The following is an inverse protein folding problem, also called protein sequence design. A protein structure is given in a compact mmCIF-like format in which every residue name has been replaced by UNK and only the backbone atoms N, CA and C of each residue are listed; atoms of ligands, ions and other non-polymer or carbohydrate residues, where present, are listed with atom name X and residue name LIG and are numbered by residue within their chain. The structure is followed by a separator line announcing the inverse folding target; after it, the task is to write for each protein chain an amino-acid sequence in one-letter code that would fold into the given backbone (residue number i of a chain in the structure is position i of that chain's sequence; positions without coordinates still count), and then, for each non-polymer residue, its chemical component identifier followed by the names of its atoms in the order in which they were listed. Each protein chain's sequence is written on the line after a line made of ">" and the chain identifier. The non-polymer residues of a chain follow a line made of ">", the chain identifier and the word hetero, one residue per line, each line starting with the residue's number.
data_IF_520496245827
#
_entry.id   IF_520496245827
#
_cell.length_a   1.000
_cell.length_b   1.000
_cell.length_c   1.000
_cell.angle_alpha   90.00
_cell.angle_beta   90.00
_cell.angle_gamma   90.00
#
_symmetry.space_group_name_H-M   'P 1'
#
loop_
_entity.id
_entity.type
_entity.pdbx_description
1 polymer ?
#
# COMPACT_ATOMS: atom_id res chain seq x y z
N UNK A 1 48.51 3.67 -52.36
CA UNK A 1 48.45 2.91 -51.28
C UNK A 1 47.59 3.62 -49.87
N UNK A 2 48.03 4.64 -49.19
CA UNK A 2 47.95 5.87 -48.35
C UNK A 2 46.39 5.65 -48.24
N UNK A 3 45.59 6.08 -49.42
CA UNK A 3 44.04 6.39 -49.53
C UNK A 3 43.01 5.47 -49.44
N UNK A 4 43.58 4.37 -49.31
CA UNK A 4 42.78 2.80 -49.30
C UNK A 4 43.12 2.11 -47.41
N UNK A 5 44.04 2.43 -46.54
CA UNK A 5 44.56 2.30 -45.23
C UNK A 5 43.37 3.15 -44.75
N UNK A 6 43.32 4.64 -44.49
CA UNK A 6 43.06 5.64 -44.22
C UNK A 6 41.34 5.46 -44.07
N UNK A 7 40.56 4.41 -45.36
CA UNK A 7 39.28 4.16 -45.67
C UNK A 7 39.00 2.61 -44.86
N UNK A 8 40.37 2.27 -44.85
CA UNK A 8 39.34 0.51 -44.22
C UNK A 8 39.63 1.21 -42.45
N UNK A 9 40.50 2.41 -41.95
CA UNK A 9 40.76 2.48 -40.67
C UNK A 9 39.60 3.17 -39.92
N UNK A 10 38.92 4.01 -40.71
CA UNK A 10 37.72 4.49 -40.24
C UNK A 10 36.40 3.64 -40.90
N UNK A 11 36.65 2.47 -41.95
CA UNK A 11 35.38 1.72 -41.47
C UNK A 11 35.77 0.71 -40.82
N UNK A 12 36.64 -0.08 -40.04
CA UNK A 12 36.61 -0.55 -38.60
C UNK A 12 36.21 0.67 -37.74
N UNK A 13 36.88 1.40 -37.34
CA UNK A 13 36.17 2.58 -36.50
C UNK A 13 34.72 2.75 -36.32
N UNK A 14 33.90 2.93 -37.97
CA UNK A 14 32.21 2.71 -37.87
C UNK A 14 31.74 1.53 -37.66
N UNK A 15 32.57 -0.12 -37.85
CA UNK A 15 31.96 -1.59 -37.39
C UNK A 15 32.24 -1.35 -36.08
N UNK A 16 33.23 -0.88 -35.36
CA UNK A 16 33.04 -0.66 -33.94
C UNK A 16 32.19 -0.12 -32.76
N UNK A 17 31.06 0.46 -33.36
CA UNK A 17 30.19 1.39 -33.08
C UNK A 17 29.23 0.63 -32.15
N UNK A 18 28.81 -0.73 -32.97
CA UNK A 18 27.33 -1.60 -32.36
C UNK A 18 28.39 -2.34 -31.41
N UNK A 19 29.32 -2.26 -31.19
CA UNK A 19 29.78 -3.31 -29.70
C UNK A 19 29.51 -2.26 -29.02
N UNK A 20 29.71 -1.50 -28.69
CA UNK A 20 29.39 -0.51 -27.85
C UNK A 20 28.03 -0.01 -27.25
N UNK A 21 27.38 -0.38 -27.93
CA UNK A 21 25.72 -0.29 -27.71
C UNK A 21 25.43 -1.78 -27.36
N UNK A 22 25.86 -2.44 -26.92
CA UNK A 22 25.56 -4.16 -26.35
C UNK A 22 26.04 -3.95 -25.35
N UNK A 23 27.02 -3.77 -25.25
CA UNK A 23 28.22 -3.67 -23.53
C UNK A 23 26.82 -2.94 -22.19
N UNK A 24 26.19 -1.82 -23.51
CA UNK A 24 25.21 -1.51 -22.17
C UNK A 24 24.16 -1.73 -21.49
N UNK A 25 24.71 -2.48 -20.77
CA UNK A 25 23.53 -3.58 -19.85
C UNK A 25 23.22 -2.34 -18.80
N UNK A 26 21.74 -2.44 -18.95
CA UNK A 26 20.78 -0.84 -18.38
C UNK A 26 20.50 -1.28 -16.84
N UNK A 27 21.19 -0.47 -15.92
CA UNK A 27 20.95 -0.51 -14.97
C UNK A 27 19.79 -1.74 -14.24
N UNK A 28 19.45 -2.65 -13.38
CA UNK A 28 18.65 -3.53 -13.01
C UNK A 28 17.66 -2.18 -12.49
N UNK A 29 16.42 -2.08 -12.67
CA UNK A 29 15.27 -1.54 -12.09
C UNK A 29 15.67 -1.45 -10.68
N UNK A 30 15.26 0.03 -10.25
CA UNK A 30 15.43 0.26 -9.05
C UNK A 30 14.69 -0.41 -7.95
N UNK A 31 15.13 -1.45 -6.88
CA UNK A 31 13.93 -1.71 -6.31
C UNK A 31 13.18 -0.92 -5.45
N UNK A 32 11.53 -0.91 -5.28
CA UNK A 32 11.21 0.18 -4.72
C UNK A 32 11.22 0.31 -3.05
N UNK A 33 12.20 -0.29 -2.53
CA UNK A 33 12.06 -0.90 -1.14
C UNK A 33 14.09 -0.57 -0.81
N UNK A 34 13.88 0.60 -0.62
CA UNK A 34 15.71 0.94 -0.41
C UNK A 34 16.66 0.83 1.27
N UNK A 35 15.07 1.01 2.04
CA UNK A 35 16.39 0.82 3.45
C UNK A 35 14.70 0.53 4.42
N UNK A 36 15.13 0.79 5.70
CA UNK A 36 13.83 0.44 6.82
C UNK A 36 12.52 1.84 6.56
N UNK A 37 13.15 3.23 6.24
CA UNK A 37 12.07 4.23 6.02
C UNK A 37 11.15 3.36 5.14
N UNK A 38 11.40 3.09 3.53
CA UNK A 38 10.39 2.87 2.97
C UNK A 38 9.71 1.38 3.78
N UNK A 39 10.13 0.38 4.37
CA UNK A 39 9.34 -0.47 4.96
C UNK A 39 8.36 0.31 5.78
N UNK A 40 8.59 0.95 6.73
CA UNK A 40 7.51 2.13 7.63
C UNK A 40 6.80 2.59 6.65
N UNK A 41 6.78 3.31 5.24
CA UNK A 41 5.97 4.12 4.48
C UNK A 41 4.92 3.03 4.28
N UNK A 42 5.28 1.80 4.09
CA UNK A 42 4.09 0.74 2.93
C UNK A 42 3.76 0.29 4.34
N UNK A 43 4.02 0.07 5.48
CA UNK A 43 3.36 -0.25 6.68
C UNK A 43 2.23 0.85 7.30
N UNK A 44 2.58 1.92 7.20
CA UNK A 44 1.81 3.23 7.44
C UNK A 44 0.83 3.13 6.34
N UNK A 45 0.95 2.72 5.43
CA UNK A 45 -0.05 3.36 4.10
C UNK A 45 -0.94 2.51 4.27
N UNK A 46 -0.50 0.78 4.34
CA UNK A 46 -1.51 -0.50 4.83
C UNK A 46 -2.34 -0.22 5.86
N UNK A 47 -1.39 0.53 7.34
CA UNK A 47 -2.76 0.58 8.61
C UNK A 47 -3.55 1.33 8.32
N UNK A 48 -3.70 2.88 7.57
CA UNK A 48 -4.11 3.61 7.47
C UNK A 48 -5.36 3.12 6.47
N UNK A 49 -5.19 2.13 5.24
CA UNK A 49 -5.96 1.56 4.77
C UNK A 49 -7.21 0.75 5.68
N UNK A 50 -6.55 0.36 6.47
CA UNK A 50 -7.31 -0.80 6.71
C UNK A 50 -8.24 0.01 8.39
N UNK A 51 -7.54 1.44 8.87
CA UNK A 51 -8.31 1.86 9.96
C UNK A 51 -9.43 2.59 9.32
N UNK A 52 -9.11 3.16 7.70
CA UNK A 52 -10.16 3.77 6.96
C UNK A 52 -11.36 2.65 6.51
N UNK A 53 -11.20 1.24 6.54
CA UNK A 53 -12.18 0.68 5.94
C UNK A 53 -13.06 -0.01 7.14
N UNK A 54 -12.39 -0.19 7.86
CA UNK A 54 -13.23 -0.03 9.05
C UNK A 54 -13.97 0.74 9.95
N UNK A 55 -13.30 2.11 9.37
CA UNK A 55 -14.36 3.18 9.81
C UNK A 55 -15.66 3.24 9.29
N UNK A 56 -15.40 2.96 8.00
CA UNK A 56 -16.32 2.92 6.90
C UNK A 56 -17.48 1.68 7.49
N UNK A 57 -17.13 1.07 7.34
CA UNK A 57 -17.81 -0.37 8.04
C UNK A 57 -18.25 -0.31 9.49
N UNK A 58 -17.99 0.65 10.24
CA UNK A 58 -18.52 0.88 11.48
C UNK A 58 -19.64 2.24 11.33
N UNK A 59 -19.33 2.95 10.29
CA UNK A 59 -20.64 3.88 10.17
C UNK A 59 -21.93 3.46 9.47
N UNK A 60 -21.70 2.38 8.34
CA UNK A 60 -22.54 1.19 8.06
C UNK A 60 -23.78 0.43 9.07
N UNK A 61 -22.74 -0.01 10.06
CA UNK A 61 -23.72 -0.74 10.80
C UNK A 61 -24.04 0.28 12.11
N UNK A 62 -23.91 1.36 12.39
CA UNK A 62 -23.91 2.26 12.99
C UNK A 62 -25.46 2.72 12.48
N UNK A 63 -25.23 3.12 11.07
CA UNK A 63 -26.64 3.30 9.72
C UNK A 63 -27.60 2.12 9.92
N UNK A 64 -26.98 0.57 9.89
CA UNK A 64 -27.98 -0.27 10.16
C UNK A 64 -28.49 -0.60 11.15
N UNK A 65 -27.95 -0.25 12.18
CA UNK A 65 -28.73 -0.15 13.52
C UNK A 65 -29.43 0.88 13.65
N UNK A 66 -29.53 1.87 13.38
CA UNK A 66 -30.33 3.03 13.15
C UNK A 66 -32.14 2.81 12.38
N UNK A 67 -31.61 2.41 11.73
CA UNK A 67 -33.16 2.08 10.51
C UNK A 67 -34.16 0.95 11.29
N UNK A 68 -32.69 -0.24 11.96
CA UNK A 68 -33.75 -1.14 11.90
C UNK A 68 -34.31 -0.60 13.85
N UNK A 69 -33.91 0.50 14.41
CA UNK A 69 -34.51 0.34 15.49
C UNK A 69 -35.68 1.64 15.35
N UNK A 70 -35.48 2.63 13.94
CA UNK A 70 -36.71 3.37 13.55
C UNK A 70 -38.01 2.27 13.28
N UNK A 71 -37.69 1.30 12.47
CA UNK A 71 -38.59 0.07 12.04
C UNK A 71 -38.75 -1.14 12.78
N UNK A 72 -38.51 -0.56 14.11
CA UNK A 72 -38.91 -2.08 15.09
C UNK A 72 -40.60 -1.96 16.01
N UNK A 73 -40.76 -0.73 15.47
CA UNK A 73 -42.23 -0.34 15.96
C UNK A 73 -42.73 -1.27 17.12
N UNK A 74 -41.77 -1.82 18.47
CA UNK A 74 -41.93 -2.24 19.53
C UNK A 74 -41.44 -3.71 19.38
N UNK A 75 -41.04 -4.38 18.24
CA UNK A 75 -40.52 -6.08 18.21
C UNK A 75 -39.09 -5.66 18.51
N UNK A 76 -39.51 -6.70 19.86
CA UNK A 76 -38.28 -6.86 20.48
C UNK A 76 -37.10 -7.56 20.11
N UNK A 77 -37.52 -8.88 19.24
CA UNK A 77 -36.16 -9.44 18.44
C UNK A 77 -35.47 -8.42 17.44
N UNK A 78 -36.11 -7.29 16.52
CA UNK A 78 -35.54 -6.15 16.17
C UNK A 78 -34.57 -5.22 16.94
N UNK A 79 -35.12 -4.78 17.80
CA UNK A 79 -34.42 -4.08 18.88
C UNK A 79 -33.19 -4.70 19.80
N UNK A 80 -33.52 -6.09 19.57
CA UNK A 80 -32.18 -6.80 20.14
C UNK A 80 -31.16 -6.75 19.08
N UNK A 81 -31.54 -7.36 17.25
CA UNK A 81 -30.47 -6.99 16.69
C UNK A 81 -30.08 -5.97 16.26
N UNK A 82 -30.59 -4.30 16.24
CA UNK A 82 -29.73 -3.35 16.55
C UNK A 82 -28.57 -3.25 17.46
N UNK A 83 -29.01 -3.46 18.72
CA UNK A 83 -28.09 -3.51 19.66
C UNK A 83 -26.91 -4.50 19.52
N UNK A 84 -26.80 -5.35 18.80
CA UNK A 84 -25.71 -6.76 18.27
C UNK A 84 -25.01 -5.65 17.38
N UNK A 85 -25.66 -4.99 16.52
CA UNK A 85 -24.93 -4.31 15.59
C UNK A 85 -24.53 -3.33 16.04
N UNK A 86 -24.95 -2.32 16.83
CA UNK A 86 -23.84 -1.21 17.41
C UNK A 86 -22.94 -2.20 18.22
N UNK A 87 -22.81 -3.20 19.16
CA UNK A 87 -22.14 -3.70 19.24
C UNK A 87 -20.90 -4.23 18.30
N UNK A 88 -21.01 -4.97 17.27
CA UNK A 88 -20.00 -4.99 16.00
C UNK A 88 -19.61 -3.73 15.63
N UNK A 89 -20.38 -2.67 15.41
CA UNK A 89 -19.74 -1.17 15.20
C UNK A 89 -18.68 -0.78 16.13
N UNK A 90 -19.12 -1.04 17.67
CA UNK A 90 -17.92 -0.64 18.53
C UNK A 90 -16.59 -1.77 18.69
N UNK A 91 -17.01 -2.87 17.78
CA UNK A 91 -15.85 -3.65 18.22
C UNK A 91 -15.30 -3.40 16.72
N UNK A 92 -15.19 -2.66 15.60
CA UNK A 92 -14.99 -2.39 14.21
C UNK A 92 -13.94 -0.63 14.80
N UNK A 93 -14.45 -0.17 15.87
CA UNK A 93 -14.31 0.91 16.05
C UNK A 93 -12.80 0.82 17.14
N UNK A 94 -12.79 -0.13 17.74
CA UNK A 94 -11.86 -0.78 19.21
C UNK A 94 -10.58 -1.38 18.19
N UNK A 95 -11.13 -2.07 17.44
CA UNK A 95 -10.02 -2.64 16.44
C UNK A 95 -9.02 -1.86 15.09
N UNK A 96 -10.29 -0.15 14.81
CA UNK A 96 -9.54 0.24 14.39
C UNK A 96 -8.37 1.49 15.19
N UNK A 97 -8.89 1.67 16.52
CA UNK A 97 -7.77 2.49 17.34
C UNK A 97 -6.47 1.28 17.58
N UNK A 98 -6.75 0.09 17.75
CA UNK A 98 -5.35 -1.11 17.78
C UNK A 98 -5.19 -1.24 16.59
N UNK A 99 -4.77 -0.96 15.65
CA UNK A 99 -4.23 -0.92 14.42
C UNK A 99 -3.49 0.58 14.49
N UNK A 100 -3.80 1.39 14.72
CA UNK A 100 -2.71 2.68 15.46
C UNK A 100 -1.48 2.84 16.43
N UNK A 101 -2.43 1.77 16.96
CA UNK A 101 -1.26 1.60 18.39
C UNK A 101 -0.26 0.55 17.52
N UNK A 102 -0.39 -0.57 17.14
CA UNK A 102 0.20 -1.08 16.32
C UNK A 102 1.21 -0.43 15.45
N UNK A 103 1.30 0.50 14.89
CA UNK A 103 1.64 1.34 14.05
C UNK A 103 2.79 1.88 14.87
N UNK A 104 2.66 2.67 16.36
CA UNK A 104 3.41 3.39 16.66
C UNK A 104 4.13 2.24 17.40
N UNK A 105 4.43 0.75 17.89
CA UNK A 105 5.15 0.22 18.09
C UNK A 105 6.31 -0.27 17.60
N UNK A 106 6.00 -1.04 16.28
CA UNK A 106 6.59 -1.22 14.71
C UNK A 106 7.25 -0.26 14.72
N UNK A 107 7.22 0.89 14.60
CA UNK A 107 7.63 2.18 13.87
C UNK A 107 9.17 2.59 15.39
N UNK A 108 8.26 2.62 16.47
CA UNK A 108 9.42 2.40 17.88
C UNK A 108 10.26 1.12 17.65
N UNK A 109 10.09 0.09 16.86
CA UNK A 109 11.24 -0.98 17.54
C UNK A 109 12.16 -1.22 16.15
N UNK A 110 11.42 -0.54 14.81
CA UNK A 110 12.19 -0.31 13.59
C UNK A 110 13.51 1.21 13.97
N UNK A 111 13.10 1.92 14.59
CA UNK A 111 14.19 2.86 14.92
C UNK A 111 15.44 3.12 15.74
N UNK A 112 15.12 1.81 16.74
CA UNK A 112 15.51 1.32 17.94
C UNK A 112 16.66 1.10 17.48
#
# INVERSE_FOLDING_TARGET
>A
MLKKTIVASVALSLLAIPMLSLAQVPPPPASPITGISDVIRVLNTFVAWMFAILMVLAVIFILYAAFLYLTAGGDAEKVSTANKQLIYAAVAIGVALISQGVRILVEQFLRA
#
